data_IF_894262688875
#
_entry.id   IF_894262688875
#
_cell.length_a   1.000
_cell.length_b   1.000
_cell.length_c   1.000
_cell.angle_alpha   90.00
_cell.angle_beta   90.00
_cell.angle_gamma   90.00
#
_symmetry.space_group_name_H-M   'P 1'
#
loop_
_entity.id
_entity.type
_entity.pdbx_description
1 polymer ?
#
# COMPACT_ATOMS: atom_id res chain seq x y z
N UNK A 1 -31.93 0.48 19.64
CA UNK A 1 -30.55 0.31 19.66
C UNK A 1 -30.54 -0.64 18.17
N UNK A 2 -29.84 -0.08 17.14
CA UNK A 2 -30.15 -1.03 15.76
C UNK A 2 -28.54 -1.54 15.39
N UNK A 3 -28.53 -2.36 14.48
CA UNK A 3 -27.12 -2.93 14.31
C UNK A 3 -27.25 -2.74 13.11
N UNK A 4 -25.62 -2.56 12.53
CA UNK A 4 -25.61 -1.23 11.18
C UNK A 4 -24.17 -2.67 10.59
N UNK A 5 -24.57 -3.41 9.45
CA UNK A 5 -23.65 -4.15 9.10
C UNK A 5 -22.64 -3.35 7.86
N UNK A 6 -21.78 -3.71 7.95
CA UNK A 6 -20.38 -3.12 6.59
C UNK A 6 -20.34 -3.89 5.95
N UNK A 7 -20.45 -4.12 4.77
CA UNK A 7 -19.49 -5.24 3.89
C UNK A 7 -18.69 -4.84 2.91
N UNK A 8 -16.82 -4.78 2.67
CA UNK A 8 -16.22 -4.67 2.11
C UNK A 8 -15.94 -5.74 1.07
N UNK A 9 -15.80 -5.22 -0.28
CA UNK A 9 -14.91 -6.59 -1.30
C UNK A 9 -13.87 -6.47 -1.39
N UNK A 10 -13.19 -7.71 -1.28
CA UNK A 10 -11.71 -8.02 -1.60
C UNK A 10 -12.09 -8.52 -2.97
N UNK A 11 -11.02 -8.31 -3.98
CA UNK A 11 -11.05 -9.48 -5.26
C UNK A 11 -9.46 -10.40 -4.57
N UNK A 12 -9.76 -11.05 -4.94
CA UNK A 12 -8.67 -12.71 -4.50
C UNK A 12 -8.29 -13.56 -5.81
N UNK A 13 -7.09 -13.36 -6.59
CA UNK A 13 -6.59 -13.87 -7.70
C UNK A 13 -5.41 -14.75 -7.61
N UNK A 14 -4.58 -15.31 -8.28
CA UNK A 14 -3.76 -15.30 -8.09
C UNK A 14 -2.58 -14.10 -9.21
N UNK A 15 -1.02 -14.88 -8.88
CA UNK A 15 -0.02 -13.95 -10.02
C UNK A 15 -0.78 -14.05 -11.55
N UNK A 16 -1.11 -15.41 -12.16
CA UNK A 16 -0.99 -15.85 -13.42
C UNK A 16 -2.51 -15.09 -14.05
N UNK A 17 -3.60 -14.78 -12.93
CA UNK A 17 -4.62 -13.87 -13.52
C UNK A 17 -4.58 -12.41 -14.16
N UNK A 18 -3.24 -11.87 -13.39
CA UNK A 18 -3.13 -10.20 -13.53
C UNK A 18 -2.54 -10.40 -14.99
N UNK A 19 -2.89 -8.85 -15.20
CA UNK A 19 -2.32 -8.34 -16.35
C UNK A 19 -0.47 -7.83 -16.48
N UNK A 20 -0.17 -7.96 -17.75
CA UNK A 20 1.29 -7.03 -17.50
C UNK A 20 1.35 -5.77 -16.56
N UNK A 21 0.88 -4.80 -16.93
CA UNK A 21 0.83 -3.63 -15.99
C UNK A 21 0.85 -3.70 -14.70
N UNK A 22 -0.24 -5.17 -14.00
CA UNK A 22 -0.57 -4.92 -12.49
C UNK A 22 0.71 -5.95 -12.51
N UNK A 23 1.27 -6.65 -12.94
CA UNK A 23 2.46 -7.76 -12.45
C UNK A 23 4.18 -6.87 -12.54
N UNK A 24 3.46 -6.49 -13.42
CA UNK A 24 5.44 -4.87 -13.18
C UNK A 24 4.83 -4.37 -12.27
N UNK A 25 3.90 -3.67 -11.91
CA UNK A 25 3.65 -3.08 -10.25
C UNK A 25 4.35 -3.89 -9.51
N UNK A 26 3.30 -5.22 -9.09
CA UNK A 26 3.82 -6.26 -7.63
C UNK A 26 5.54 -6.43 -8.26
N UNK A 27 5.73 -6.72 -9.16
CA UNK A 27 7.04 -7.01 -9.49
C UNK A 27 8.25 -6.06 -8.72
N UNK A 28 7.86 -4.56 -9.00
CA UNK A 28 8.56 -3.30 -8.63
C UNK A 28 8.68 -3.50 -6.87
N UNK A 29 7.29 -3.84 -6.26
CA UNK A 29 7.13 -4.06 -5.07
C UNK A 29 8.18 -4.83 -4.75
N UNK A 30 7.75 -6.21 -4.93
CA UNK A 30 8.78 -7.57 -4.48
C UNK A 30 10.26 -7.36 -4.85
N UNK A 31 10.85 -6.09 -5.95
CA UNK A 31 12.29 -6.02 -5.74
C UNK A 31 12.32 -4.99 -4.64
N UNK A 32 11.57 -3.85 -4.57
CA UNK A 32 11.32 -2.88 -3.45
C UNK A 32 11.81 -3.58 -1.99
N UNK A 33 11.70 -4.36 -1.68
CA UNK A 33 11.92 -5.21 -0.45
C UNK A 33 13.18 -5.46 -0.05
N UNK A 34 14.52 -6.04 -1.39
CA UNK A 34 15.66 -5.92 -1.17
C UNK A 34 16.79 -4.42 -0.22
N UNK A 35 15.59 -3.44 -0.60
CA UNK A 35 16.06 -1.97 0.15
C UNK A 35 15.47 -2.13 1.33
N UNK A 36 14.79 -2.72 2.24
CA UNK A 36 14.51 -2.43 3.36
C UNK A 36 15.70 -2.59 4.42
N UNK A 37 15.48 -1.44 5.29
CA UNK A 37 16.41 -1.96 6.76
C UNK A 37 15.28 -2.17 7.65
N UNK A 38 15.49 -3.24 7.91
CA UNK A 38 14.94 -4.11 9.25
C UNK A 38 15.59 -4.94 9.80
N UNK A 39 16.54 -4.80 10.69
CA UNK A 39 17.34 -4.97 11.55
C UNK A 39 16.81 -5.95 12.60
N UNK A 40 15.44 -4.93 13.17
CA UNK A 40 14.57 -5.70 14.30
C UNK A 40 14.15 -6.90 14.21
N UNK A 41 13.18 -6.55 13.46
CA UNK A 41 11.53 -7.57 13.02
C UNK A 41 12.13 -8.67 12.12
N UNK A 42 13.29 -8.02 11.28
CA UNK A 42 13.85 -8.73 9.98
C UNK A 42 12.63 -9.14 9.25
N UNK A 43 11.28 -8.28 8.97
CA UNK A 43 10.35 -8.44 7.94
C UNK A 43 10.06 -7.08 6.89
N UNK A 44 10.86 -7.64 6.11
CA UNK A 44 11.15 -6.77 4.74
C UNK A 44 10.27 -6.10 4.32
N UNK A 45 9.73 -5.24 3.97
CA UNK A 45 8.24 -5.20 3.13
C UNK A 45 8.58 -3.54 1.80
N UNK A 46 8.29 -4.26 0.44
CA UNK A 46 8.49 -3.16 -0.20
C UNK A 46 7.02 -2.79 -0.71
N UNK A 47 6.85 -1.38 -1.43
CA UNK A 47 5.62 -0.77 -1.84
C UNK A 47 6.36 0.21 -3.38
N UNK A 48 5.04 -0.39 -4.15
CA UNK A 48 4.97 0.34 -5.86
C UNK A 48 3.63 1.08 -5.82
N UNK A 49 4.02 2.51 -6.16
CA UNK A 49 3.18 3.58 -6.38
C UNK A 49 3.01 3.92 -8.17
N UNK A 50 1.94 3.52 -8.33
CA UNK A 50 2.13 3.93 -10.07
C UNK A 50 1.48 5.11 -9.62
N UNK A 51 2.09 6.57 -10.44
CA UNK A 51 1.71 7.73 -11.12
C UNK A 51 0.44 7.80 -11.98
N UNK A 52 -0.52 8.77 -12.46
CA UNK A 52 -0.74 8.81 -13.67
C UNK A 52 0.52 9.31 -14.41
N UNK A 53 0.22 8.98 -15.60
CA UNK A 53 1.45 8.96 -16.59
C UNK A 53 2.47 8.05 -16.67
N UNK A 54 2.25 7.22 -15.85
CA UNK A 54 3.18 5.88 -15.86
C UNK A 54 4.18 5.38 -14.90
N UNK A 55 4.76 6.93 -14.68
CA UNK A 55 5.99 6.62 -13.73
C UNK A 55 5.51 5.43 -12.16
N UNK A 56 6.40 5.20 -12.18
CA UNK A 56 6.45 4.10 -10.64
C UNK A 56 7.66 4.57 -9.74
N UNK A 57 7.54 4.73 -8.60
CA UNK A 57 7.52 5.15 -7.56
C UNK A 57 7.93 4.06 -6.98
N UNK A 58 8.77 3.67 -6.34
CA UNK A 58 9.32 2.86 -4.87
C UNK A 58 9.70 2.90 -3.59
N UNK A 59 9.42 2.31 -2.74
CA UNK A 59 10.08 2.41 -1.45
C UNK A 59 10.22 0.98 -0.53
N UNK A 60 10.61 1.05 1.02
CA UNK A 60 11.09 0.00 1.11
C UNK A 60 10.57 0.56 2.79
N UNK A 61 10.33 -0.56 3.75
CA UNK A 61 10.37 0.20 5.57
C UNK A 61 11.80 0.36 5.77
N UNK A 62 12.03 1.25 6.98
CA UNK A 62 13.19 1.90 7.48
C UNK A 62 12.65 2.01 8.95
N UNK A 63 13.22 0.76 9.52
CA UNK A 63 13.80 0.59 10.84
C UNK A 63 14.38 1.47 11.51
N UNK A 64 13.91 2.01 12.91
CA UNK A 64 14.78 2.34 13.94
C UNK A 64 14.48 2.01 15.41
N UNK A 65 16.19 2.39 16.32
CA UNK A 65 15.97 1.91 17.51
C UNK A 65 14.98 2.47 18.16
N UNK A 66 14.79 3.71 17.74
CA UNK A 66 13.56 4.99 18.04
C UNK A 66 12.15 4.25 17.37
N UNK A 67 11.72 3.28 17.79
CA UNK A 67 10.85 3.18 17.26
C UNK A 67 9.75 4.25 16.32
N UNK A 68 9.08 4.99 16.97
CA UNK A 68 8.49 5.64 16.27
C UNK A 68 9.14 6.61 15.74
N UNK A 69 10.66 6.60 15.06
CA UNK A 69 11.34 7.49 14.23
C UNK A 69 11.01 6.67 12.79
N UNK A 70 10.88 4.90 12.99
CA UNK A 70 10.80 3.91 11.62
C UNK A 70 9.54 4.16 10.98
N UNK A 71 9.52 3.75 9.52
CA UNK A 71 8.31 3.86 8.39
C UNK A 71 8.10 3.01 7.89
N UNK A 72 6.99 2.82 7.34
CA UNK A 72 6.56 1.76 6.57
C UNK A 72 6.98 2.15 5.05
N UNK A 73 7.29 0.68 3.78
CA UNK A 73 7.65 1.09 3.10
C UNK A 73 6.28 1.94 2.68
N UNK A 74 5.13 1.77 2.33
CA UNK A 74 4.06 2.11 1.78
C UNK A 74 3.88 3.93 1.86
N UNK A 75 4.23 4.50 3.52
CA UNK A 75 4.68 5.62 3.56
C UNK A 75 5.69 6.43 3.12
N UNK A 76 6.63 5.61 2.89
CA UNK A 76 7.86 6.18 2.35
C UNK A 76 7.68 6.03 0.70
N UNK A 77 7.51 5.39 0.14
CA UNK A 77 6.66 5.48 -0.99
C UNK A 77 5.52 6.31 -1.54
N UNK A 78 4.94 6.68 -0.92
CA UNK A 78 3.79 7.88 -0.77
C UNK A 78 4.16 9.00 -0.89
N UNK A 79 5.05 9.61 0.64
CA UNK A 79 5.43 10.58 1.05
C UNK A 79 6.11 11.43 -0.03
N UNK A 80 7.36 10.62 -0.69
CA UNK A 80 7.75 10.81 -1.36
C UNK A 80 7.17 11.17 -2.55
N UNK A 81 6.56 10.43 -3.61
CA UNK A 81 6.26 10.56 -4.52
C UNK A 81 4.69 11.63 -4.33
N UNK A 82 4.39 12.24 -3.44
CA UNK A 82 3.26 13.63 -3.37
C UNK A 82 4.56 14.87 -3.25
N UNK A 83 5.39 14.02 -2.88
CA UNK A 83 6.75 15.31 -2.54
C UNK A 83 7.24 15.74 -3.78
N UNK A 84 7.81 14.83 -4.72
CA UNK A 84 8.27 15.04 -6.15
C UNK A 84 7.39 15.20 -7.17
N UNK A 85 6.27 14.89 -7.28
CA UNK A 85 5.19 14.47 -8.01
C UNK A 85 3.63 15.11 -7.49
N UNK A 86 3.65 16.27 -6.91
CA UNK A 86 2.45 16.62 -6.53
C UNK A 86 0.97 17.18 -7.08
N UNK A 87 1.02 17.21 -8.49
CA UNK A 87 0.14 17.26 -9.14
C UNK A 87 -0.13 16.14 -10.18
N UNK A 88 0.19 14.80 -9.70
CA UNK A 88 0.32 13.33 -9.89
C UNK A 88 -0.79 12.37 -9.38
N UNK A 89 -1.80 11.85 -9.81
CA UNK A 89 -2.57 11.52 -8.47
C UNK A 89 -1.90 9.73 -8.42
N UNK A 90 -1.88 9.42 -7.51
CA UNK A 90 -1.26 8.06 -7.54
C UNK A 90 -2.83 6.77 -8.17
N UNK A 91 -2.54 6.27 -9.18
CA UNK A 91 -3.52 5.21 -9.90
C UNK A 91 -4.32 4.18 -8.73
N UNK A 92 -2.58 3.47 -8.45
CA UNK A 92 -2.34 2.35 -7.85
C UNK A 92 -0.90 1.95 -7.26
N UNK A 93 -1.59 1.34 -5.87
CA UNK A 93 -0.42 0.65 -4.85
C UNK A 93 -0.03 -0.68 -4.71
N UNK A 94 0.82 -1.40 -5.00
CA UNK A 94 0.91 -2.87 -4.99
C UNK A 94 2.47 -2.66 -3.40
N UNK A 95 2.09 -3.42 -2.68
CA UNK A 95 3.04 -3.93 -1.41
C UNK A 95 2.66 -5.45 -1.55
N UNK A 96 4.58 -5.98 -1.39
CA UNK A 96 5.16 -7.20 -0.97
C UNK A 96 5.54 -6.97 0.49
N UNK A 97 5.77 -8.24 0.64
CA UNK A 97 6.51 -8.69 2.08
C UNK A 97 7.25 -10.08 1.97
N UNK A 98 8.25 -9.88 2.78
CA UNK A 98 9.31 -11.09 2.83
C UNK A 98 9.97 -11.43 4.42
N UNK A 99 10.04 -12.38 4.60
CA UNK A 99 10.86 -12.52 5.80
C UNK A 99 11.67 -13.88 5.59
N UNK A 100 13.24 -14.24 6.57
CA UNK A 100 14.09 -15.42 5.73
C UNK A 100 14.26 -15.38 4.41
N UNK A 101 13.96 -14.79 3.81
CA UNK A 101 14.96 -14.54 2.22
C UNK A 101 13.38 -14.98 1.00
N UNK A 102 12.30 -15.42 1.68
CA UNK A 102 11.44 -16.10 0.34
C UNK A 102 9.88 -14.99 0.98
N UNK A 103 9.42 -14.36 -0.12
CA UNK A 103 8.43 -14.37 0.36
C UNK A 103 7.13 -14.57 0.81
N UNK A 104 5.91 -14.34 1.52
CA UNK A 104 4.90 -14.30 2.60
C UNK A 104 4.14 -15.27 1.72
N UNK A 105 3.24 -16.33 2.25
CA UNK A 105 2.46 -17.31 1.33
C UNK A 105 1.45 -16.12 1.72
N UNK A 106 0.91 -15.53 2.61
CA UNK A 106 -0.85 -14.77 2.20
C UNK A 106 -0.11 -13.49 2.27
N UNK A 107 -1.40 -12.66 2.08
CA UNK A 107 -1.10 -11.08 1.67
C UNK A 107 -0.66 -10.29 2.89
N UNK A 108 -0.07 -9.27 2.82
CA UNK A 108 0.06 -8.73 4.56
C UNK A 108 -0.57 -7.22 4.13
N UNK A 109 -1.84 -7.13 4.92
CA UNK A 109 -2.43 -5.31 4.38
C UNK A 109 -1.71 -4.51 5.19
N UNK A 110 -1.48 -2.99 4.50
CA UNK A 110 -1.00 -1.50 5.31
C UNK A 110 -1.58 -1.70 6.89
N UNK A 111 -0.50 -1.31 7.76
CA UNK A 111 -1.17 -1.05 8.99
C UNK A 111 -2.01 0.15 9.05
N UNK A 112 -2.55 0.57 10.13
CA UNK A 112 -3.57 1.45 10.61
C UNK A 112 -3.26 3.08 9.86
N UNK A 113 -1.61 3.25 10.47
CA UNK A 113 -1.12 4.65 9.61
C UNK A 113 -0.63 4.73 8.29
N UNK A 114 -0.53 3.65 7.73
CA UNK A 114 -0.68 3.30 6.73
C UNK A 114 -1.81 3.59 5.90
N UNK A 115 -2.84 2.91 6.02
CA UNK A 115 -4.29 3.24 5.37
C UNK A 115 -4.65 4.43 5.74
N UNK A 116 -4.72 5.07 6.96
CA UNK A 116 -4.75 7.03 6.89
C UNK A 116 -3.86 7.73 5.87
N UNK A 117 -2.46 7.23 5.54
CA UNK A 117 -1.99 8.00 4.63
C UNK A 117 -2.16 7.71 3.33
N UNK A 118 -2.98 6.60 3.01
CA UNK A 118 -3.62 6.11 1.90
C UNK A 118 -4.86 6.92 1.22
N UNK A 119 -5.31 6.60 2.43
CA UNK A 119 -6.65 7.77 2.36
C UNK A 119 -6.40 9.44 2.05
N UNK A 120 -5.98 10.03 2.96
CA UNK A 120 -5.43 10.98 2.45
C UNK A 120 -4.85 11.52 0.85
N UNK A 121 -4.37 10.24 0.17
CA UNK A 121 -3.97 10.46 -1.14
C UNK A 121 -4.63 10.21 -1.79
N UNK A 122 -6.17 9.46 -1.49
CA UNK A 122 -7.23 9.38 -2.65
C UNK A 122 -7.95 10.57 -2.29
N UNK A 123 -8.33 11.15 -1.11
CA UNK A 123 -8.86 12.60 -1.25
C UNK A 123 -8.31 13.78 -1.71
N UNK A 124 -7.01 14.00 -1.88
CA UNK A 124 -6.40 14.80 -1.86
C UNK A 124 -6.68 15.04 -3.32
N UNK A 125 -6.84 13.96 -4.05
CA UNK A 125 -6.99 13.66 -6.11
C UNK A 125 -8.01 13.80 -6.29
N UNK A 126 -9.06 13.25 -5.51
CA UNK A 126 -9.77 12.98 -5.38
C UNK A 126 -10.38 11.43 -5.97
N UNK A 127 -9.70 10.50 -6.28
CA UNK A 127 -9.40 9.36 -6.64
C UNK A 127 -9.09 8.33 -6.01
N UNK A 128 -10.06 7.39 -6.15
CA UNK A 128 -9.48 6.22 -5.42
C UNK A 128 -8.36 5.47 -5.95
N UNK A 129 -7.10 5.13 -4.82
CA UNK A 129 -6.27 3.90 -5.12
C UNK A 129 -6.50 2.59 -5.88
N UNK A 130 -6.21 2.03 -6.75
CA UNK A 130 -6.43 0.05 -6.23
C UNK A 130 -5.44 -0.13 -5.87
N UNK A 131 -5.40 -1.14 -5.01
CA UNK A 131 -3.93 -1.62 -4.11
C UNK A 131 -4.05 -3.06 -4.36
N UNK A 132 -3.08 -3.07 -4.65
CA UNK A 132 -2.81 -5.01 -4.72
C UNK A 132 -1.67 -5.31 -3.72
N UNK A 133 -1.95 -6.23 -2.85
CA UNK A 133 -1.58 -6.98 -1.97
C UNK A 133 -0.68 -8.45 -2.27
N UNK A 134 0.34 -8.64 -2.28
CA UNK A 134 0.84 -9.64 -2.82
C UNK A 134 1.20 -10.74 -1.70
N UNK A 135 0.43 -11.89 -1.90
CA UNK A 135 1.24 -13.13 -1.64
C UNK A 135 1.50 -14.31 -2.39
N UNK A 136 2.43 -15.22 -2.14
CA UNK A 136 3.09 -16.07 -3.00
C UNK A 136 1.56 -17.16 -3.10
N UNK A 137 0.52 -17.34 -2.45
CA UNK A 137 -0.39 -18.53 -2.86
C UNK A 137 -1.85 -17.84 -3.38
N UNK A 138 -1.87 -16.12 -3.22
CA UNK A 138 -2.85 -15.60 -2.99
C UNK A 138 -2.69 -13.95 -3.41
N UNK A 139 -3.16 -13.03 -4.50
CA UNK A 139 -2.48 -12.03 -3.91
C UNK A 139 -4.27 -11.39 -3.70
N UNK A 140 -4.49 -9.86 -2.40
CA UNK A 140 -5.78 -9.49 -2.66
C UNK A 140 -5.52 -7.93 -3.39
N UNK A 141 -7.14 -7.84 -3.96
CA UNK A 141 -7.14 -6.33 -4.64
C UNK A 141 -8.00 -5.88 -3.91
N UNK A 142 -7.75 -4.15 -3.95
CA UNK A 142 -9.12 -3.42 -2.87
C UNK A 142 -9.16 -2.71 -4.15
N UNK A 143 -10.31 -2.00 -4.51
CA UNK A 143 -10.73 -0.70 -5.35
C UNK A 143 -10.43 0.55 -4.76
N UNK A 144 -10.17 0.56 -3.56
CA UNK A 144 -9.85 1.60 -2.62
C UNK A 144 -9.50 1.32 -1.07
N UNK A 145 -9.11 2.26 -0.47
CA UNK A 145 -8.72 2.24 0.83
C UNK A 145 -9.75 2.12 1.67
N UNK A 146 -10.60 2.66 1.06
CA UNK A 146 -12.11 2.46 2.22
C UNK A 146 -12.48 1.01 2.48
N UNK A 147 -12.51 0.10 1.59
CA UNK A 147 -12.28 -0.78 1.83
C UNK A 147 -11.83 -1.96 3.11
N UNK A 148 -10.69 -1.46 3.40
CA UNK A 148 -9.64 -1.96 4.77
C UNK A 148 -9.85 -0.95 5.88
N UNK A 149 -10.67 0.52 5.48
CA UNK A 149 -10.56 1.62 6.55
C UNK A 149 -12.57 1.82 6.83
N UNK A 150 -13.02 1.08 7.18
CA UNK A 150 -14.67 1.14 6.35
C UNK A 150 -15.07 2.09 8.09
N UNK A 151 -14.80 2.94 8.56
CA UNK A 151 -14.62 3.94 9.53
C UNK A 151 -13.80 4.25 9.45
N UNK A 152 -13.56 5.79 8.77
CA UNK A 152 -12.09 6.63 8.42
C UNK A 152 -12.42 7.84 9.17
N UNK A 153 -11.67 8.22 9.58
CA UNK A 153 -11.41 9.65 10.07
C UNK A 153 -11.32 10.79 8.43
N UNK A 154 -11.07 11.61 7.94
CA UNK A 154 -10.68 12.17 6.91
C UNK A 154 -11.22 14.11 7.36
N UNK A 155 -11.16 14.25 5.64
CA UNK A 155 -11.04 15.81 5.59
C UNK A 155 -12.15 16.26 5.70
N UNK A 156 -13.14 15.44 5.36
CA UNK A 156 -14.93 15.70 5.08
C UNK A 156 -15.15 16.37 7.32
N UNK A 157 -14.55 15.58 7.95
CA UNK A 157 -14.65 15.60 9.43
C UNK A 157 -14.29 16.81 10.19
N UNK A 158 -13.25 17.89 9.48
CA UNK A 158 -12.48 18.88 10.17
C UNK A 158 -13.67 20.13 9.45
N UNK A 159 -13.84 21.45 10.66
CA UNK A 159 -14.37 22.22 9.96
C UNK A 159 -13.96 22.87 8.97
N UNK A 160 -14.60 23.40 7.60
CA UNK A 160 -13.88 24.77 6.75
C UNK A 160 -13.30 25.76 7.34
#
# INVERSE_FOLDING_TARGET
MENQNITTKIIVCSYDELNEKEKKLIDAAKEATNRSYSPYSRFQVGAAALLSGGTVITGSNQENAAYPSGICAERTTLFYANSQYPDLPVEALAIAAQTGGDFIDHPTAPCGACRQVILETEERYNRPMRIYLYGKKEIYIVESIRSLLPLCFGKSDLPE
#
